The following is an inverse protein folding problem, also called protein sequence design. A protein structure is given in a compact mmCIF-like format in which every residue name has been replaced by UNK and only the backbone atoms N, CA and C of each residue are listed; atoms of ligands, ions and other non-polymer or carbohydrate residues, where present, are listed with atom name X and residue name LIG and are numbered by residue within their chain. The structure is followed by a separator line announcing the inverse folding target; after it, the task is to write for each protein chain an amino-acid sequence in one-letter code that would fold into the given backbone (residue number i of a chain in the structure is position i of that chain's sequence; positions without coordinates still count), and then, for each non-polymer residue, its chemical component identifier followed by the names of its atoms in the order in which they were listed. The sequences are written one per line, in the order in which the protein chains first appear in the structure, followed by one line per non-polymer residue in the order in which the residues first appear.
data_IF_961971980597
#
_entry.id   IF_961971980597
#
_cell.length_a   1.000
_cell.length_b   1.000
_cell.length_c   1.000
_cell.angle_alpha   90.00
_cell.angle_beta   90.00
_cell.angle_gamma   90.00
#
_symmetry.space_group_name_H-M   'P 1'
#
loop_
_entity.id
_entity.type
_entity.pdbx_description
1 polymer ?
#
# COMPACT_ATOMS: atom_id res chain seq x y z
N UNK A 1 -6.16 -21.67 5.93
CA UNK A 1 -7.04 -20.62 5.23
C UNK A 1 -6.55 -19.24 5.33
N UNK A 2 -6.55 -18.70 6.77
CA UNK A 2 -5.72 -17.37 7.33
C UNK A 2 -4.62 -17.30 7.31
N UNK A 3 -4.05 -18.25 7.64
CA UNK A 3 -2.42 -18.04 7.81
C UNK A 3 -1.46 -17.55 6.30
N UNK A 4 -2.49 -18.49 5.23
CA UNK A 4 -1.93 -18.38 4.14
C UNK A 4 -2.61 -16.59 2.89
N UNK A 5 -3.51 -16.61 3.56
CA UNK A 5 -4.32 -15.13 3.55
C UNK A 5 -3.08 -13.88 4.16
N UNK A 6 -2.76 -14.31 5.17
CA UNK A 6 -1.78 -13.50 6.19
C UNK A 6 -0.78 -13.31 5.82
N UNK A 7 -0.10 -14.62 5.01
CA UNK A 7 1.37 -14.48 4.34
C UNK A 7 1.22 -13.68 2.87
N UNK A 8 -0.22 -13.72 2.07
CA UNK A 8 -0.61 -13.53 0.69
C UNK A 8 -0.30 -11.83 1.01
N UNK A 9 -1.10 -11.16 2.16
CA UNK A 9 -1.22 -10.46 2.44
C UNK A 9 0.25 -9.33 2.75
N UNK A 10 0.86 -10.14 3.57
CA UNK A 10 1.86 -9.12 4.01
C UNK A 10 3.57 -9.30 2.76
N UNK A 11 3.33 -10.56 2.28
CA UNK A 11 3.73 -9.87 0.85
C UNK A 11 3.44 -9.79 -0.60
N UNK A 12 2.22 -9.08 -0.56
CA UNK A 12 1.55 -7.86 -1.17
C UNK A 12 2.08 -6.55 -0.52
N UNK A 13 1.90 -6.27 0.52
CA UNK A 13 2.72 -4.88 1.28
C UNK A 13 3.84 -4.84 0.88
N UNK A 14 4.91 -6.07 1.33
CA UNK A 14 5.92 -5.57 0.72
C UNK A 14 6.27 -5.53 -0.47
N UNK A 15 5.78 -6.38 -1.67
CA UNK A 15 6.00 -5.48 -2.80
C UNK A 15 6.31 -4.39 -2.40
N UNK A 16 4.92 -3.59 -2.57
CA UNK A 16 3.91 -2.49 -2.35
C UNK A 16 5.57 -1.24 -1.73
N UNK A 17 5.56 -1.42 -0.62
CA UNK A 17 6.68 -1.09 0.04
C UNK A 17 7.97 -0.43 -1.12
N UNK A 18 8.51 -1.92 -1.36
CA UNK A 18 9.53 -1.72 -1.89
C UNK A 18 9.31 -1.09 -3.64
N UNK A 19 8.30 -1.42 -3.94
CA UNK A 19 8.36 -0.66 -5.45
C UNK A 19 7.85 0.53 -4.87
N UNK A 20 7.38 1.10 -3.59
CA UNK A 20 6.76 2.70 -3.53
C UNK A 20 8.45 3.62 -3.62
N UNK A 21 9.01 2.93 -2.88
CA UNK A 21 10.70 3.37 -2.57
C UNK A 21 11.49 3.52 -3.97
N UNK A 22 11.19 2.53 -5.23
CA UNK A 22 11.57 2.62 -6.22
C UNK A 22 11.12 4.12 -6.94
N UNK A 23 9.90 3.73 -7.06
CA UNK A 23 8.88 5.55 -7.60
C UNK A 23 9.25 6.40 -6.82
N UNK A 24 9.40 6.76 -5.48
CA UNK A 24 9.87 7.83 -5.15
C UNK A 24 11.37 8.39 -4.95
N UNK A 25 12.20 7.21 -5.66
CA UNK A 25 13.48 7.66 -5.85
C UNK A 25 13.56 8.12 -7.39
N UNK A 26 12.40 7.67 -8.34
CA UNK A 26 12.51 8.12 -9.77
C UNK A 26 11.80 9.45 -10.27
N UNK A 27 13.25 9.94 -11.08
CA UNK A 27 12.86 10.94 -11.82
C UNK A 27 11.81 11.01 -12.21
N UNK A 28 11.02 12.30 -12.32
CA UNK A 28 10.08 12.48 -13.17
C UNK A 28 9.58 11.49 -14.11
N UNK A 29 10.64 12.48 -15.33
CA UNK A 29 10.25 11.53 -16.67
C UNK A 29 9.96 10.38 -16.70
N UNK A 30 10.77 9.59 -15.88
CA UNK A 30 11.26 7.99 -15.79
C UNK A 30 9.70 7.11 -14.92
N UNK A 31 9.34 8.45 -14.28
CA UNK A 31 8.07 7.52 -13.29
C UNK A 31 7.27 6.75 -13.77
N UNK A 32 6.45 6.98 -15.33
CA UNK A 32 5.45 6.04 -15.51
C UNK A 32 5.62 4.67 -15.03
N UNK A 33 6.47 4.10 -15.81
CA UNK A 33 6.85 2.62 -15.61
C UNK A 33 7.19 2.03 -14.30
N UNK A 34 7.69 2.42 -13.25
CA UNK A 34 7.39 2.19 -11.24
C UNK A 34 6.02 2.30 -11.19
N UNK A 35 5.07 3.71 -11.56
CA UNK A 35 3.95 3.99 -11.13
C UNK A 35 2.96 2.91 -11.68
N UNK A 36 3.38 2.09 -12.88
CA UNK A 36 2.77 1.03 -13.45
C UNK A 36 2.84 -0.26 -13.02
N UNK A 37 3.89 -0.31 -12.33
CA UNK A 37 3.88 -1.75 -11.26
C UNK A 37 3.19 -1.26 -9.82
N UNK A 38 3.18 -0.43 -9.45
CA UNK A 38 2.43 0.29 -8.29
C UNK A 38 0.84 -0.46 -8.53
N UNK A 39 0.35 -0.08 -9.83
CA UNK A 39 -0.90 -0.21 -10.06
C UNK A 39 -0.93 -1.73 -10.47
N UNK A 40 -0.09 -2.54 -11.01
CA UNK A 40 -0.42 -3.81 -10.68
C UNK A 40 -0.60 -4.67 -9.03
N UNK A 41 0.42 -4.38 -8.02
CA UNK A 41 0.46 -4.70 -6.88
C UNK A 41 -1.09 -4.28 -6.27
N UNK A 42 -1.24 -2.78 -6.72
CA UNK A 42 -2.65 -2.47 -5.77
C UNK A 42 -3.85 -3.45 -6.44
N UNK A 43 -3.67 -3.85 -7.98
CA UNK A 43 -5.09 -4.38 -8.61
C UNK A 43 -4.84 -5.97 -8.07
N UNK A 44 -3.75 -6.83 -7.82
CA UNK A 44 -3.50 -7.98 -7.62
C UNK A 44 -4.20 -8.04 -5.96
N UNK A 45 -3.88 -6.95 -5.03
CA UNK A 45 -4.40 -6.84 -3.60
C UNK A 45 -5.98 -6.71 -3.47
N UNK A 46 -6.23 -6.02 -4.45
CA UNK A 46 -7.99 -6.03 -4.73
C UNK A 46 -8.41 -6.72 -4.89
N UNK A 47 -7.69 -7.80 -5.97
CA UNK A 47 -8.80 -8.98 -6.95
C UNK A 47 -8.61 -10.13 -5.69
N UNK A 48 -7.42 -9.57 -4.75
CA UNK A 48 -6.97 -11.55 -3.59
C UNK A 48 -8.12 -11.36 -2.93
N UNK A 49 -8.71 -11.91 -2.94
CA UNK A 49 -9.97 -12.87 -1.50
C UNK A 49 -9.12 -12.67 -0.24
N UNK A 50 -9.18 -11.92 0.94
CA UNK A 50 -8.70 -11.73 1.90
C UNK A 50 -9.84 -11.40 3.24
N UNK A 51 -10.28 -12.48 3.75
CA UNK A 51 -11.50 -12.33 4.81
C UNK A 51 -10.95 -12.38 5.88
N UNK A 52 -12.01 -12.75 7.22
CA UNK A 52 -11.92 -12.51 8.30
C UNK A 52 -11.64 -11.22 8.96
N UNK A 53 -10.12 -11.85 9.96
CA UNK A 53 -9.45 -10.26 10.86
C UNK A 53 -8.81 -9.46 9.94
N UNK A 54 -8.23 -9.50 8.29
CA UNK A 54 -7.61 -9.00 7.46
C UNK A 54 -8.30 -8.15 6.92
N UNK A 55 -9.84 -8.65 6.65
CA UNK A 55 -10.27 -7.65 5.65
C UNK A 55 -10.11 -6.04 5.90
N UNK A 56 -10.19 -5.58 6.78
CA UNK A 56 -10.01 -4.18 7.36
C UNK A 56 -8.53 -3.72 6.99
N UNK A 57 -7.61 -4.46 6.67
CA UNK A 57 -6.28 -4.38 7.06
C UNK A 57 -6.12 -3.72 5.43
N UNK A 58 -6.88 -4.55 4.39
CA UNK A 58 -6.86 -4.48 3.30
C UNK A 58 -7.12 -3.53 3.00
N UNK A 59 -8.71 -3.09 3.47
CA UNK A 59 -9.38 -1.85 2.72
C UNK A 59 -8.62 -0.63 3.33
N UNK A 60 -7.86 -0.40 4.28
CA UNK A 60 -6.89 0.37 4.87
C UNK A 60 -5.66 0.35 3.75
N UNK A 61 -5.29 -0.61 3.34
CA UNK A 61 -3.75 -0.46 2.89
C UNK A 61 -4.25 -0.26 0.93
N UNK A 62 -5.24 -0.25 0.37
CA UNK A 62 -6.02 -0.13 -0.59
C UNK A 62 -6.10 1.46 -0.55
N UNK A 63 -7.06 1.85 0.58
CA UNK A 63 -6.78 3.33 0.58
C UNK A 63 -5.83 4.11 0.54
N UNK A 64 -4.79 3.77 1.39
CA UNK A 64 -3.66 3.93 1.26
C UNK A 64 -2.85 4.48 -0.22
N UNK A 65 -2.62 3.43 -0.98
CA UNK A 65 -2.16 2.75 -1.50
C UNK A 65 -2.81 3.68 -3.14
N UNK A 66 -4.05 4.20 -2.97
CA UNK A 66 -4.76 5.08 -3.63
C UNK A 66 -4.15 6.84 -3.69
N UNK A 67 -4.21 6.74 -2.53
CA UNK A 67 -3.31 8.23 -1.75
C UNK A 67 -2.35 8.62 -2.44
N UNK A 68 -1.41 7.49 -2.66
CA UNK A 68 0.09 7.86 -2.98
C UNK A 68 0.39 7.65 -4.60
N UNK A 69 -0.56 6.35 -4.97
CA UNK A 69 -1.05 6.82 -6.66
C UNK A 69 -1.01 7.82 -7.15
N UNK A 70 -2.33 8.56 -6.22
CA UNK A 70 -2.80 10.23 -6.40
C UNK A 70 -1.76 10.71 -6.44
N UNK A 71 -0.58 11.06 -5.48
CA UNK A 71 0.66 11.79 -5.31
C UNK A 71 1.44 11.39 -6.50
N UNK A 72 1.94 10.43 -6.80
CA UNK A 72 2.94 10.09 -8.04
C UNK A 72 1.97 10.69 -9.57
N UNK A 73 0.47 10.79 -9.54
CA UNK A 73 -0.38 11.14 -10.32
C UNK A 73 0.01 12.68 -10.92
N UNK A 74 -0.11 13.28 -9.74
CA UNK A 74 0.50 15.18 -9.91
C UNK A 74 1.51 15.04 -10.13
N UNK A 75 2.56 14.25 -9.08
CA UNK A 75 3.80 14.65 -9.27
C UNK A 75 4.74 14.42 -11.05
N UNK A 76 3.82 13.16 -11.47
CA UNK A 76 4.17 13.35 -13.31
C UNK A 76 3.32 14.09 -13.92
N UNK A 77 2.35 14.86 -13.87
CA UNK A 77 1.78 15.42 -14.39
C UNK A 77 2.07 16.89 -14.33
N UNK A 78 3.05 17.40 -12.85
CA UNK A 78 3.34 18.57 -12.82
C UNK A 78 2.43 19.93 -12.57
N UNK A 79 1.57 19.56 -12.17
CA UNK A 79 0.20 19.90 -12.03
C UNK A 79 -0.04 21.20 -10.51
N UNK A 80 0.30 21.96 -10.59
CA UNK A 80 0.49 23.03 -9.51
C UNK A 80 -0.59 22.47 -8.44
N UNK A 81 -1.84 22.71 -9.17
CA UNK A 81 -2.96 22.89 -7.79
C UNK A 81 -2.67 21.37 -7.23
N UNK A 82 -2.75 20.27 -7.96
CA UNK A 82 -2.52 18.50 -7.31
C UNK A 82 -1.12 18.95 -6.38
N UNK A 83 -0.09 19.70 -6.88
CA UNK A 83 1.01 19.59 -6.13
C UNK A 83 0.51 20.04 -4.66
N UNK A 84 -0.30 20.77 -4.43
CA UNK A 84 -0.55 21.50 -2.99
C UNK A 84 -1.33 20.31 -2.02
N UNK A 85 -1.91 19.37 -2.78
CA UNK A 85 -2.17 18.67 -2.11
C UNK A 85 -1.53 17.03 -1.57
N UNK A 86 -0.09 17.26 -1.98
CA UNK A 86 0.62 16.28 -1.79
C UNK A 86 0.84 15.96 -0.42
N UNK A 87 1.21 17.35 0.63
CA UNK A 87 1.91 17.45 1.76
C UNK A 87 0.23 16.49 2.37
N UNK A 88 -1.33 17.00 2.21
CA UNK A 88 -2.43 16.02 3.14
C UNK A 88 -2.43 14.44 2.45
N UNK A 89 -2.51 14.40 1.61
CA UNK A 89 -2.48 12.91 0.73
C UNK A 89 -1.10 12.19 1.21
N UNK A 90 -0.03 12.74 1.84
CA UNK A 90 1.36 12.15 2.31
C UNK A 90 0.77 11.65 3.66
N UNK A 91 0.47 12.92 4.48
CA UNK A 91 -0.25 12.28 5.87
C UNK A 91 -1.57 11.23 5.89
N UNK A 92 -1.95 11.23 4.91
CA UNK A 92 -3.65 10.20 5.05
C UNK A 92 -3.28 9.07 4.67
N UNK A 93 -2.19 8.91 3.19
CA UNK A 93 -1.12 7.77 3.52
C UNK A 93 -0.57 7.38 4.23
N UNK A 94 0.32 7.92 4.87
CA UNK A 94 1.04 7.31 5.99
C UNK A 94 -0.17 6.83 7.62
N UNK A 95 -1.29 7.12 7.61
CA UNK A 95 -2.12 7.22 8.76
C UNK A 95 -2.52 6.22 8.32
N UNK A 96 -3.69 5.53 7.08
CA UNK A 96 -3.46 4.53 6.44
C UNK A 96 -3.32 3.48 6.42
N UNK A 97 -1.91 3.51 5.93
CA UNK A 97 -0.61 2.38 5.97
C UNK A 97 -0.47 1.89 7.45
N UNK A 98 -0.21 2.81 8.33
CA UNK A 98 0.10 2.09 9.86
C UNK A 98 -1.54 1.58 10.80
N UNK A 99 -2.79 2.27 9.82
CA UNK A 99 -3.99 1.65 10.49
C UNK A 99 -3.81 -0.50 9.72
N UNK A 100 -3.62 0.33 8.61
CA UNK A 100 -3.37 -1.43 8.02
C UNK A 100 -2.55 -2.33 8.63
N UNK A 101 -1.37 -1.80 9.09
CA UNK A 101 -0.16 -2.85 9.28
C UNK A 101 -0.53 -2.89 10.97
N UNK A 102 -1.31 -1.79 11.65
CA UNK A 102 -1.73 -2.11 13.22
C UNK A 102 -2.72 -3.40 13.44
N UNK A 103 -4.04 -3.34 12.20
CA UNK A 103 -5.23 -4.16 12.31
C UNK A 103 -4.36 -5.36 11.79
N UNK A 104 -3.52 -5.64 10.84
CA UNK A 104 -2.95 -7.07 10.14
C UNK A 104 -2.04 -7.89 11.34
N UNK A 105 -1.05 -6.83 11.95
CA UNK A 105 -0.71 -7.07 13.61
C UNK A 105 -1.26 -8.05 14.53
N UNK A 106 -2.42 -7.34 15.10
CA UNK A 106 -3.60 -7.79 16.05
C UNK A 106 -4.47 -9.05 15.26
N UNK A 107 -4.60 -8.90 13.91
CA UNK A 107 -4.94 -10.40 13.10
C UNK A 107 -3.90 -11.51 13.25
N UNK A 108 -2.34 -11.26 13.14
CA UNK A 108 -1.73 -12.16 13.51
C UNK A 108 -1.27 -13.01 14.76
N UNK A 109 -1.51 -11.93 15.99
CA UNK A 109 -1.81 -12.41 16.92
C UNK A 109 -2.87 -13.27 17.27
N UNK A 110 -4.02 -13.23 16.79
CA UNK A 110 -5.21 -14.18 17.46
C UNK A 110 -4.93 -15.58 16.53
N UNK A 111 -3.80 -15.32 15.26
CA UNK A 111 -3.40 -16.92 14.99
C UNK A 111 -2.05 -17.84 15.84
N UNK A 112 -2.05 -16.53 16.78
CA UNK A 112 -0.74 -17.87 17.71
C UNK A 112 1.00 -17.90 16.57
N UNK A 113 1.08 -17.13 15.53
CA UNK A 113 2.04 -17.10 14.37
C UNK A 113 2.86 -16.64 15.22
N UNK A 114 3.85 -17.57 15.99
CA UNK A 114 5.02 -17.22 16.59
C UNK A 114 6.16 -16.38 15.63
N UNK A 115 6.70 -15.35 15.52
CA UNK A 115 7.88 -14.97 15.04
C UNK A 115 8.93 -15.73 15.14
N UNK A 116 8.84 -16.58 13.87
CA UNK A 116 10.64 -17.17 13.83
C UNK A 116 11.46 -15.85 14.68
N UNK A 117 12.43 -16.02 15.75
CA UNK A 117 13.75 -15.05 15.87
C UNK A 117 14.23 -15.43 16.19
#
# INVERSE_FOLDING_TARGET
MEQQEYKLFMSLLAKWMSQDNITGSTARIAASTPVTELRKIHDELRATNITGCLKDAKIKLLDAMNDDLTMYLYFMQNDAKGNLEIPNLKISYLNKLSDSIDLSTNCKNKFGLKSNS
#
